data_IF_677854614797
#
_entry.id   IF_677854614797
#
_cell.length_a   1.000
_cell.length_b   1.000
_cell.length_c   1.000
_cell.angle_alpha   90.00
_cell.angle_beta   90.00
_cell.angle_gamma   90.00
#
_symmetry.space_group_name_H-M   'P 1'
#
loop_
_entity.id
_entity.type
_entity.pdbx_description
1 polymer ?
#
# COMPACT_ATOMS: atom_id res chain seq x y z
N UNK A 1 -3.53 2.35 -15.25
CA UNK A 1 -3.17 3.58 -15.07
C UNK A 1 -2.17 3.70 -15.21
N UNK A 2 -1.49 4.88 -14.57
CA UNK A 2 -0.46 5.85 -14.45
C UNK A 2 0.51 6.35 -13.24
N UNK A 3 1.29 5.96 -12.53
CA UNK A 3 1.82 6.61 -11.22
C UNK A 3 3.21 8.20 -11.38
N UNK A 4 2.76 8.75 -10.91
CA UNK A 4 3.71 9.73 -10.70
C UNK A 4 4.71 9.93 -9.97
N UNK A 5 6.06 10.19 -10.18
CA UNK A 5 7.31 10.68 -9.09
C UNK A 5 7.36 12.06 -9.47
N UNK A 6 8.19 12.42 -8.26
CA UNK A 6 8.69 13.93 -8.27
C UNK A 6 10.15 14.38 -8.00
N UNK A 7 10.69 14.57 -8.57
CA UNK A 7 12.63 14.38 -7.89
C UNK A 7 12.56 15.98 -7.93
N UNK A 8 13.06 16.67 -6.16
CA UNK A 8 13.63 15.69 -5.60
C UNK A 8 12.94 14.95 -4.49
N UNK A 9 11.61 15.48 -4.51
CA UNK A 9 10.92 15.25 -2.92
C UNK A 9 10.63 13.77 -2.87
N UNK A 10 10.38 12.44 -3.90
CA UNK A 10 10.28 11.44 -3.80
C UNK A 10 11.24 10.14 -4.17
N UNK A 11 12.64 10.56 -4.17
CA UNK A 11 13.54 10.60 -4.68
C UNK A 11 15.07 11.29 -5.03
N UNK A 12 16.34 11.06 -4.63
CA UNK A 12 17.22 11.90 -4.94
C UNK A 12 18.17 10.84 -6.16
N UNK A 13 17.19 9.94 -6.67
CA UNK A 13 18.11 9.34 -7.82
C UNK A 13 17.01 8.37 -8.36
N UNK A 14 17.51 8.18 -9.59
CA UNK A 14 16.53 7.37 -11.17
C UNK A 14 15.97 6.34 -10.48
N UNK A 15 16.80 5.23 -9.35
CA UNK A 15 16.05 4.31 -9.62
C UNK A 15 14.96 4.51 -8.25
N UNK A 16 15.33 5.36 -7.18
CA UNK A 16 14.26 5.59 -6.40
C UNK A 16 12.81 6.52 -6.81
N UNK A 17 13.07 6.94 -7.82
CA UNK A 17 12.26 8.13 -8.54
C UNK A 17 11.27 6.48 -9.24
N UNK A 18 11.99 5.95 -9.78
CA UNK A 18 10.99 4.77 -10.73
C UNK A 18 10.09 3.84 -9.96
N UNK A 19 10.80 3.23 -8.75
CA UNK A 19 10.32 2.54 -7.41
C UNK A 19 8.88 3.45 -7.36
N UNK A 20 9.01 4.47 -6.50
CA UNK A 20 8.19 5.25 -6.55
C UNK A 20 6.85 5.46 -7.19
N UNK A 21 7.09 5.89 -8.73
CA UNK A 21 6.14 6.01 -9.52
C UNK A 21 5.43 4.46 -9.60
N UNK A 22 6.07 3.35 -9.44
CA UNK A 22 5.46 1.76 -9.72
C UNK A 22 4.19 2.12 -8.58
N UNK A 23 4.84 1.98 -7.35
CA UNK A 23 3.88 1.75 -5.51
C UNK A 23 2.76 2.71 -6.54
N UNK A 24 3.06 4.70 -7.27
CA UNK A 24 1.43 5.27 -7.40
C UNK A 24 0.87 4.03 -8.63
N UNK A 25 1.97 3.84 -9.24
CA UNK A 25 0.77 3.22 -10.75
C UNK A 25 -0.01 1.69 -10.26
N UNK A 26 0.25 1.24 -8.58
CA UNK A 26 -0.10 0.25 -8.39
C UNK A 26 -1.17 0.93 -7.52
N UNK A 27 -1.81 2.04 -6.81
CA UNK A 27 -2.08 2.54 -6.35
C UNK A 27 -3.51 3.14 -7.44
N UNK A 28 -2.93 3.60 -8.06
CA UNK A 28 -3.98 4.42 -9.21
C UNK A 28 -4.54 2.82 -9.72
N UNK A 29 -4.11 1.22 -10.15
CA UNK A 29 -4.76 0.80 -10.23
C UNK A 29 -5.94 0.17 -9.61
N UNK A 30 -5.60 0.01 -8.22
CA UNK A 30 -6.34 -0.67 -6.93
C UNK A 30 -7.61 0.08 -6.96
N UNK A 31 -7.46 1.43 -6.92
CA UNK A 31 -7.92 2.65 -6.54
C UNK A 31 -9.24 2.85 -7.45
N UNK A 32 -8.55 2.52 -8.75
CA UNK A 32 -9.42 2.93 -10.19
C UNK A 32 -9.34 4.48 -10.49
N UNK A 33 -8.37 5.21 -9.90
CA UNK A 33 -8.28 6.23 -10.20
C UNK A 33 -7.80 7.16 -11.34
N UNK A 34 -6.92 6.22 -12.28
CA UNK A 34 -6.41 5.46 -13.39
C UNK A 34 -4.91 6.98 -13.59
N UNK A 35 -5.14 7.80 -12.46
CA UNK A 35 -3.76 8.33 -12.58
C UNK A 35 -3.34 8.94 -11.04
N UNK A 36 -2.60 8.27 -10.25
CA UNK A 36 -2.00 8.52 -8.86
C UNK A 36 -0.21 9.28 -8.77
N UNK A 37 -0.36 10.32 -8.12
CA UNK A 37 1.08 10.94 -7.68
C UNK A 37 1.62 10.18 -6.27
N UNK A 38 2.44 9.41 -6.40
CA UNK A 38 2.84 9.27 -5.41
C UNK A 38 3.37 10.30 -3.87
N UNK A 39 2.81 9.65 -2.61
CA UNK A 39 2.62 10.19 -1.72
C UNK A 39 3.37 9.33 -0.55
N UNK A 40 4.26 9.65 0.22
CA UNK A 40 5.03 9.01 0.98
C UNK A 40 3.91 8.22 2.38
N UNK A 41 2.70 8.87 2.60
CA UNK A 41 1.72 8.97 3.73
C UNK A 41 0.85 7.45 3.28
N UNK A 42 0.70 6.67 2.13
CA UNK A 42 -0.19 6.39 0.99
C UNK A 42 0.90 5.38 0.84
N UNK A 43 2.11 5.14 0.87
CA UNK A 43 2.99 4.48 0.18
C UNK A 43 2.96 2.92 1.98
N UNK A 44 1.84 2.24 1.16
CA UNK A 44 1.66 1.22 2.30
C UNK A 44 2.09 0.03 2.98
N UNK A 45 3.74 0.21 2.32
CA UNK A 45 4.84 -0.64 3.30
C UNK A 45 5.15 0.37 4.63
N UNK A 46 4.08 1.28 5.33
CA UNK A 46 4.14 1.56 7.02
C UNK A 46 4.05 0.55 7.78
N UNK A 47 5.27 0.59 8.53
CA UNK A 47 5.32 -0.09 9.96
C UNK A 47 4.59 -1.12 10.51
N UNK A 48 2.81 -0.21 10.29
CA UNK A 48 1.87 -0.34 11.19
C UNK A 48 1.17 -1.41 10.00
N UNK A 49 1.14 -1.53 9.05
CA UNK A 49 0.84 -2.81 8.09
C UNK A 49 1.32 -4.10 8.02
N UNK A 50 3.42 -3.98 8.39
CA UNK A 50 3.77 -4.58 8.88
C UNK A 50 3.70 -5.60 10.40
N UNK A 51 3.29 -4.39 10.91
CA UNK A 51 2.76 -5.01 12.53
C UNK A 51 1.33 -5.47 12.24
N UNK A 52 0.54 -4.89 11.55
CA UNK A 52 -1.28 -5.76 11.48
C UNK A 52 -0.72 -7.18 10.33
N UNK A 53 -0.33 -7.42 9.46
CA UNK A 53 0.43 -8.73 9.27
C UNK A 53 0.42 -9.55 9.97
N UNK A 54 1.55 -9.41 11.14
CA UNK A 54 2.36 -10.13 12.16
C UNK A 54 0.92 -10.57 13.17
N UNK A 55 0.16 -9.46 13.54
CA UNK A 55 -1.00 -9.31 13.98
C UNK A 55 -2.08 -10.43 13.82
N UNK A 56 -2.34 -10.87 12.79
CA UNK A 56 -3.38 -11.55 11.79
C UNK A 56 -2.73 -12.61 12.05
N UNK A 57 -1.19 -12.81 11.55
CA UNK A 57 -0.55 -14.38 11.70
C UNK A 57 -0.89 -15.09 13.18
N UNK A 58 -0.73 -13.93 14.15
CA UNK A 58 -0.57 -14.66 15.93
C UNK A 58 -2.28 -14.74 16.07
N UNK A 59 -3.09 -14.09 15.33
CA UNK A 59 -4.70 -13.90 15.51
C UNK A 59 -5.03 -15.51 14.96
N UNK A 60 -4.66 -15.85 13.66
CA UNK A 60 -4.85 -17.09 13.26
C UNK A 60 -4.43 -18.70 13.68
N UNK A 61 -3.56 -18.36 13.91
CA UNK A 61 -2.49 -19.47 15.05
C UNK A 61 -2.86 -19.65 16.21
N UNK A 62 -3.75 -18.52 16.65
CA UNK A 62 -4.42 -18.24 17.89
C UNK A 62 -5.80 -18.41 18.21
N UNK A 63 -6.48 -18.97 16.91
CA UNK A 63 -7.91 -18.89 16.73
C UNK A 63 -8.50 -17.44 17.39
N UNK A 64 -8.38 -16.68 17.16
CA UNK A 64 -8.92 -15.40 17.11
C UNK A 64 -10.10 -14.79 16.46
N UNK A 65 -9.78 -15.39 15.51
CA UNK A 65 -10.77 -14.66 13.89
C UNK A 65 -12.11 -15.57 14.14
N UNK A 66 -13.05 -14.74 14.47
CA UNK A 66 -14.76 -15.59 14.08
C UNK A 66 -15.14 -14.99 12.82
N UNK A 67 -16.21 -15.77 12.44
CA UNK A 67 -17.14 -15.60 11.19
C UNK A 67 -18.38 -15.08 11.35
N UNK A 68 -18.82 -13.83 10.64
CA UNK A 68 -20.02 -13.16 10.67
C UNK A 68 -20.74 -13.58 9.52
N UNK A 69 -22.19 -13.64 9.86
CA UNK A 69 -23.24 -13.69 8.76
C UNK A 69 -23.86 -12.79 8.91
N UNK A 70 -24.42 -11.62 7.56
CA UNK A 70 -25.18 -10.46 7.05
C UNK A 70 -26.52 -11.81 6.87
N UNK A 71 -27.78 -11.18 7.12
CA UNK A 71 -28.91 -11.95 6.18
C UNK A 71 -28.75 -10.87 5.01
N UNK A 72 -29.58 -11.53 3.85
CA UNK A 72 -30.06 -10.53 2.82
C UNK A 72 -31.75 -9.87 3.30
#
# INVERSE_FOLDING_TARGET
SAGVAVFPDHALDAEGLLRRADVAMYQAKRDRTGVEVYESKRDSNTPDRLGLLGDLRRALDAHEVELHYQPK
#
